data_IF_122371062092
#
_entry.id   IF_122371062092
#
_cell.length_a   1.000
_cell.length_b   1.000
_cell.length_c   1.000
_cell.angle_alpha   90.00
_cell.angle_beta   90.00
_cell.angle_gamma   90.00
#
_symmetry.space_group_name_H-M   'P 1'
#
loop_
_entity.id
_entity.type
_entity.pdbx_description
1 polymer ?
#
# COMPACT_ATOMS: atom_id res chain seq x y z
N UNK A 1 -5.40 -14.33 -3.71
CA UNK A 1 -6.23 -13.90 -2.71
C UNK A 1 -6.91 -12.48 -3.13
N UNK A 2 -7.97 -12.63 -2.05
CA UNK A 2 -9.04 -11.54 -2.15
C UNK A 2 -8.50 -9.91 -1.82
N UNK A 3 -7.70 -10.04 -0.35
CA UNK A 3 -6.80 -9.23 -0.48
C UNK A 3 -5.64 -9.30 -0.57
N UNK A 4 -4.89 -8.00 -1.22
CA UNK A 4 -3.32 -8.04 -1.11
C UNK A 4 -2.59 -7.29 -0.58
N UNK A 5 -1.48 -7.12 0.41
CA UNK A 5 -0.83 -5.93 0.95
C UNK A 5 0.57 -5.65 -0.27
N UNK A 6 -0.06 -4.56 -0.82
CA UNK A 6 1.06 -3.88 -1.52
C UNK A 6 2.71 -3.67 -0.57
N UNK A 7 3.29 -4.44 -0.23
CA UNK A 7 4.57 -4.30 0.56
C UNK A 7 5.57 -3.79 0.01
N UNK A 8 6.17 -3.55 -1.17
CA UNK A 8 7.10 -3.40 -2.02
C UNK A 8 7.38 -1.78 -1.90
N UNK A 9 8.93 -1.36 -2.45
CA UNK A 9 9.39 -0.12 -2.54
C UNK A 9 7.96 0.53 -4.14
N UNK A 10 8.38 1.56 -3.33
CA UNK A 10 6.77 2.42 -4.52
C UNK A 10 7.07 2.13 -5.96
N UNK A 11 8.19 2.16 -6.70
CA UNK A 11 8.41 2.10 -7.99
C UNK A 11 8.35 0.89 -8.49
N UNK A 12 7.98 0.03 -7.65
CA UNK A 12 7.47 -1.82 -8.22
C UNK A 12 6.48 -1.58 -8.71
N UNK A 13 5.33 -0.86 -8.31
CA UNK A 13 4.27 -1.12 -7.93
C UNK A 13 3.19 -1.84 -9.31
N UNK A 14 3.94 -0.91 -10.28
CA UNK A 14 3.17 -1.05 -11.87
C UNK A 14 4.45 -2.40 -12.45
N UNK A 15 5.25 -3.22 -12.12
CA UNK A 15 5.18 -4.38 -12.17
C UNK A 15 4.84 -5.26 -11.61
N UNK A 16 4.39 -5.04 -10.43
CA UNK A 16 3.53 -5.94 -9.69
C UNK A 16 1.91 -5.99 -10.27
N UNK A 17 1.65 -4.82 -10.67
CA UNK A 17 0.28 -4.70 -11.22
C UNK A 17 -0.10 -5.56 -12.85
N UNK A 18 1.27 -6.35 -13.13
CA UNK A 18 1.39 -7.06 -14.27
C UNK A 18 1.38 -8.62 -13.91
N UNK A 19 1.35 -8.87 -12.60
CA UNK A 19 1.10 -10.45 -12.31
C UNK A 19 -0.01 -10.76 -12.26
N UNK A 20 -1.02 -10.26 -12.86
CA UNK A 20 -2.21 -10.89 -13.08
C UNK A 20 -3.02 -9.75 -14.05
N UNK A 21 -3.65 -10.86 -15.12
CA UNK A 21 -4.50 -10.08 -16.28
C UNK A 21 -5.88 -9.10 -15.94
N UNK A 22 -5.98 -9.54 -14.59
CA UNK A 22 -7.43 -8.89 -13.94
C UNK A 22 -7.43 -8.35 -12.30
N UNK A 23 -7.47 -7.35 -12.29
CA UNK A 23 -7.93 -6.84 -10.49
C UNK A 23 -9.05 -6.74 -10.11
N UNK A 24 -10.21 -6.96 -10.94
CA UNK A 24 -11.31 -6.51 -10.27
C UNK A 24 -12.06 -7.20 -9.07
N UNK A 25 -12.34 -7.39 -8.60
CA UNK A 25 -13.34 -8.19 -6.88
C UNK A 25 -11.90 -8.21 -5.97
N UNK A 26 -10.92 -7.79 -6.38
CA UNK A 26 -9.65 -7.42 -5.29
C UNK A 26 -9.50 -6.44 -4.60
N UNK A 27 -9.19 -6.59 -3.28
CA UNK A 27 -9.06 -5.31 -2.46
C UNK A 27 -7.21 -5.71 -2.47
N UNK A 28 -6.46 -4.31 -2.99
CA UNK A 28 -5.34 -3.96 -2.61
C UNK A 28 -4.99 -2.78 -1.36
N UNK A 29 -4.28 -3.32 -0.73
CA UNK A 29 -3.92 -2.93 0.66
C UNK A 29 -2.93 -1.57 0.36
N UNK A 30 -2.06 -0.42 0.22
CA UNK A 30 -1.06 0.12 -0.71
C UNK A 30 -0.22 0.42 0.76
N UNK A 31 0.63 -0.28 1.27
CA UNK A 31 1.20 -0.05 2.39
C UNK A 31 2.79 0.68 2.11
N UNK A 32 2.58 1.17 0.63
CA UNK A 32 3.95 2.28 -0.02
C UNK A 32 3.71 3.57 0.24
N UNK A 33 5.28 4.21 0.41
CA UNK A 33 5.44 5.39 0.42
C UNK A 33 6.34 5.51 -0.82
N UNK A 34 5.58 7.79 -1.48
CA UNK A 34 6.13 7.74 -2.43
C UNK A 34 7.94 8.48 -2.36
N UNK A 35 8.82 7.62 -1.83
CA UNK A 35 9.79 8.36 -1.27
C UNK A 35 11.06 7.44 -1.78
N UNK A 36 12.30 8.34 -2.63
CA UNK A 36 11.98 9.91 -2.89
C UNK A 36 10.95 9.82 -3.66
N UNK A 37 10.31 11.15 -4.00
CA UNK A 37 9.11 11.52 -3.81
C UNK A 37 8.99 11.72 -5.47
N UNK A 38 8.50 11.11 -6.59
CA UNK A 38 8.80 11.29 -8.14
C UNK A 38 8.15 12.38 -8.69
N UNK A 39 9.02 12.81 -9.70
CA UNK A 39 8.55 14.20 -10.11
C UNK A 39 7.12 14.12 -10.78
N UNK A 40 6.75 13.04 -11.04
CA UNK A 40 5.13 13.35 -11.81
C UNK A 40 4.39 12.19 -11.04
N UNK A 41 3.73 12.59 -10.28
CA UNK A 41 1.74 11.70 -9.59
C UNK A 41 0.96 12.34 -10.70
N UNK A 42 0.67 13.08 -11.36
CA UNK A 42 -0.38 14.04 -12.03
C UNK A 42 -1.46 14.56 -11.11
N UNK A 43 -0.94 15.24 -10.15
CA UNK A 43 -1.33 16.22 -9.41
C UNK A 43 -2.19 14.86 -8.69
N UNK A 44 -1.55 13.91 -8.39
CA UNK A 44 -2.99 12.95 -7.63
C UNK A 44 -1.84 12.64 -6.10
N UNK A 45 -2.66 12.32 -4.98
CA UNK A 45 -1.95 11.41 -3.87
C UNK A 45 -1.22 10.63 -4.36
N UNK A 46 -0.21 9.93 -3.73
CA UNK A 46 0.70 8.53 -3.91
C UNK A 46 -0.63 7.15 -4.68
N UNK A 47 -1.33 7.25 -3.37
CA UNK A 47 -2.14 6.01 -3.61
C UNK A 47 -3.08 6.13 -4.17
N UNK A 48 -3.83 7.12 -4.83
CA UNK A 48 -4.83 7.46 -5.95
C UNK A 48 -3.65 7.10 -7.54
N UNK A 49 -2.63 7.37 -7.11
CA UNK A 49 -1.84 7.25 -8.39
C UNK A 49 -1.21 5.79 -8.52
N UNK A 50 -0.67 5.18 -7.60
CA UNK A 50 -1.19 3.62 -7.61
C UNK A 50 -2.48 3.08 -8.02
N UNK A 51 -3.28 3.34 -7.40
CA UNK A 51 -4.34 2.76 -7.96
C UNK A 51 -4.93 2.78 -9.73
N UNK A 52 -4.09 3.69 -10.51
CA UNK A 52 -4.43 3.75 -11.77
C UNK A 52 -3.77 1.86 -12.44
N UNK A 53 -2.66 1.75 -11.91
CA UNK A 53 -2.01 0.46 -12.27
C UNK A 53 -3.22 -0.76 -12.08
N UNK A 54 -3.90 -1.01 -10.76
CA UNK A 54 -4.76 -1.89 -10.36
C UNK A 54 -6.44 -1.47 -10.31
N UNK A 55 -6.06 -1.52 -11.86
CA UNK A 55 -8.05 -1.41 -12.33
C UNK A 55 -9.05 -2.62 -12.06
N UNK A 56 -10.30 -2.11 -11.32
CA UNK A 56 -10.90 -2.62 -10.94
C UNK A 56 -10.81 -3.45 -9.84
N UNK A 57 -9.38 -3.39 -9.39
CA UNK A 57 -9.55 -3.34 -7.38
C UNK A 57 -10.20 -2.27 -6.87
N UNK A 58 -10.60 -2.24 -5.15
CA UNK A 58 -10.57 -1.67 -4.09
C UNK A 58 -9.31 -1.23 -3.77
N UNK A 59 -9.11 0.42 -3.49
CA UNK A 59 -7.81 0.63 -2.72
C UNK A 59 -7.72 1.00 -1.72
N UNK A 60 -7.07 0.51 -0.82
CA UNK A 60 -7.16 1.06 1.03
C UNK A 60 -5.55 1.70 0.82
N UNK A 61 -5.25 2.69 1.36
CA UNK A 61 -3.83 2.71 2.20
C UNK A 61 -3.89 2.57 3.60
N UNK A 62 -2.73 1.76 4.01
CA UNK A 62 -2.76 1.52 5.11
C UNK A 62 -1.21 1.41 5.77
N UNK A 63 -0.80 0.73 6.52
CA UNK A 63 0.63 0.16 7.39
C UNK A 63 1.28 1.22 6.90
N UNK A 64 1.64 1.93 5.95
CA UNK A 64 2.76 3.10 5.09
C UNK A 64 3.31 3.93 6.70
N UNK A 65 3.00 4.01 7.66
CA UNK A 65 2.89 4.70 8.54
C UNK A 65 4.13 4.36 9.93
N UNK A 66 4.14 3.37 9.94
CA UNK A 66 5.20 2.50 11.06
C UNK A 66 6.65 1.79 10.33
N UNK A 67 7.35 2.29 11.00
CA UNK A 67 8.99 1.49 10.37
C UNK A 67 8.61 0.32 10.65
N UNK A 68 9.21 -0.52 9.55
CA UNK A 68 9.30 -1.99 9.60
C UNK A 68 9.66 -2.77 11.37
N UNK A 69 10.60 -2.23 11.83
CA UNK A 69 10.72 -2.74 12.93
C UNK A 69 9.70 -2.56 14.18
N UNK A 70 8.99 -1.11 14.01
CA UNK A 70 7.52 -1.35 14.55
C UNK A 70 6.78 -1.61 14.49
N UNK A 71 6.55 -1.90 13.24
CA UNK A 71 4.92 -2.85 12.81
C UNK A 71 5.30 -4.56 13.09
N UNK A 72 6.93 -4.66 13.07
CA UNK A 72 7.10 -6.29 13.50
C UNK A 72 7.24 -6.23 15.41
N UNK A 73 7.08 -5.61 15.90
CA UNK A 73 7.29 -5.72 17.31
C UNK A 73 5.81 -5.98 17.79
N UNK A 74 5.50 -6.54 18.79
CA UNK A 74 4.49 -7.01 20.07
C UNK A 74 3.59 -5.31 19.57
N UNK A 75 2.24 -5.95 18.90
CA UNK A 75 1.15 -4.57 19.51
C UNK A 75 0.99 -3.86 20.73
N UNK A 76 1.00 -4.69 21.82
CA UNK A 76 0.40 -4.86 22.90
C UNK A 76 1.66 -4.05 23.40
N UNK A 77 1.64 -2.82 24.05
CA UNK A 77 2.49 -1.58 24.52
C UNK A 77 1.74 -1.27 25.87
N UNK A 78 2.78 -1.70 26.73
CA UNK A 78 1.94 -0.85 28.25
C UNK A 78 0.62 -0.84 28.55
N UNK A 79 0.00 -1.93 28.39
CA UNK A 79 -1.45 -2.07 28.05
C UNK A 79 -2.74 -1.88 26.91
N UNK A 80 -1.87 -1.06 26.05
CA UNK A 80 -2.31 -0.40 25.01
C UNK A 80 -2.35 -1.47 23.86
N UNK A 81 -3.18 -1.19 22.42
CA UNK A 81 -2.18 -1.81 21.00
C UNK A 81 -2.21 -0.44 20.27
N UNK A 82 -1.33 -0.63 19.77
CA UNK A 82 -0.58 -0.32 18.39
C UNK A 82 -1.42 0.44 17.43
N UNK A 83 -1.54 1.40 16.83
CA UNK A 83 -2.30 2.16 16.15
C UNK A 83 -2.30 1.56 14.87
N UNK A 84 -3.00 1.30 13.90
CA UNK A 84 -2.91 1.46 12.14
C UNK A 84 -3.82 2.02 11.44
N UNK A 85 -3.44 3.30 10.73
CA UNK A 85 -4.70 3.92 10.24
C UNK A 85 -5.03 3.25 8.54
N UNK A 86 -6.34 3.17 8.36
CA UNK A 86 -6.96 3.53 7.41
C UNK A 86 -7.31 4.58 6.54
#
# INVERSE_FOLDING_TARGET
>A
ADTIILAVPFGEHREVAKALPSWEGKTVIDATNAFPVPEELDGLPSSAFVAKAFSGAKLVKGFNHLIAATLAADPIVEGGHRVVFL
#
